data_IF_724232009896
#
_entry.id   IF_724232009896
#
_cell.length_a   1.000
_cell.length_b   1.000
_cell.length_c   1.000
_cell.angle_alpha   90.00
_cell.angle_beta   90.00
_cell.angle_gamma   90.00
#
_symmetry.space_group_name_H-M   'P 1'
#
loop_
_entity.id
_entity.type
_entity.pdbx_description
1 polymer ?
#
# COMPACT_ATOMS: atom_id res chain seq x y z
N UNK A 1 -18.07 0.35 -42.53
CA UNK A 1 -18.34 0.55 -40.95
C UNK A 1 -16.98 0.92 -40.21
N UNK A 2 -17.15 2.32 -40.40
CA UNK A 2 -15.95 2.62 -39.27
C UNK A 2 -16.59 3.50 -38.06
N UNK A 3 -16.81 2.74 -36.35
CA UNK A 3 -17.35 3.35 -35.87
C UNK A 3 -15.88 3.55 -34.78
N UNK A 4 -15.78 4.67 -34.40
CA UNK A 4 -14.71 5.23 -33.81
C UNK A 4 -14.49 4.92 -32.70
N UNK A 5 -13.06 4.07 -32.42
CA UNK A 5 -12.65 4.32 -30.72
C UNK A 5 -12.04 5.82 -30.72
N UNK A 6 -13.22 6.48 -30.50
CA UNK A 6 -13.14 8.32 -30.04
C UNK A 6 -12.80 8.22 -28.62
N UNK A 7 -12.00 8.93 -28.24
CA UNK A 7 -11.52 9.81 -26.94
C UNK A 7 -10.30 8.95 -26.04
N UNK A 8 -9.44 8.18 -27.04
CA UNK A 8 -8.40 7.71 -26.07
C UNK A 8 -7.41 9.67 -25.69
N UNK A 9 -7.66 10.57 -24.81
CA UNK A 9 -7.21 11.09 -24.41
C UNK A 9 -7.91 11.50 -23.22
N UNK A 10 -7.94 11.06 -22.62
CA UNK A 10 -7.71 11.45 -20.60
C UNK A 10 -6.23 10.72 -20.32
N UNK A 11 -5.53 11.41 -20.14
CA UNK A 11 -4.44 11.44 -19.13
C UNK A 11 -4.97 11.14 -18.05
N UNK A 12 -5.53 10.26 -17.15
CA UNK A 12 -6.03 10.08 -16.36
C UNK A 12 -4.73 9.74 -15.27
N UNK A 13 -4.32 11.11 -14.89
CA UNK A 13 -3.37 10.43 -14.12
C UNK A 13 -4.12 9.80 -12.88
N UNK A 14 -4.05 8.30 -12.53
CA UNK A 14 -4.52 8.24 -11.62
C UNK A 14 -4.00 8.54 -10.62
N UNK A 15 -4.24 8.81 -9.15
CA UNK A 15 -4.03 8.88 -8.04
C UNK A 15 -3.76 7.35 -7.37
N UNK A 16 -3.03 6.81 -8.36
CA UNK A 16 -3.01 5.49 -8.09
C UNK A 16 -3.12 4.97 -6.63
N UNK A 17 -3.75 3.94 -6.65
CA UNK A 17 -3.60 3.29 -5.48
C UNK A 17 -2.81 2.17 -5.17
N UNK A 18 -1.45 2.72 -5.77
CA UNK A 18 -0.05 2.30 -5.99
C UNK A 18 1.66 2.97 -5.63
N UNK A 19 1.85 2.15 -5.00
CA UNK A 19 3.21 3.20 -5.17
C UNK A 19 4.01 3.19 -5.86
N UNK A 20 4.47 4.20 -6.79
CA UNK A 20 5.47 4.07 -7.55
C UNK A 20 6.98 3.48 -7.67
N UNK A 21 6.52 3.00 -6.51
CA UNK A 21 8.59 2.27 -6.07
C UNK A 21 8.75 1.29 -6.16
N UNK A 22 7.13 0.43 -5.12
CA UNK A 22 7.79 -1.04 -4.79
C UNK A 22 6.08 -1.15 -5.56
N UNK A 23 5.42 -0.40 -6.04
CA UNK A 23 3.81 -1.23 -6.34
C UNK A 23 3.37 -1.84 -5.50
N UNK A 24 3.22 -1.52 -3.99
CA UNK A 24 2.34 -2.01 -2.99
C UNK A 24 0.86 -1.33 -3.07
N UNK A 25 0.00 -1.94 -2.63
CA UNK A 25 -1.07 -1.25 -2.31
C UNK A 25 -1.18 0.24 -1.15
N UNK A 26 -1.92 1.29 -1.61
CA UNK A 26 -1.86 2.70 -1.03
C UNK A 26 -3.72 2.55 -0.63
N UNK A 27 -3.71 3.16 0.57
CA UNK A 27 -5.05 3.53 1.35
C UNK A 27 -4.80 4.72 0.64
N UNK A 28 -6.38 5.08 0.51
CA UNK A 28 -6.92 6.44 -0.20
C UNK A 28 -6.26 7.68 0.20
N UNK A 29 -6.03 7.76 2.07
CA UNK A 29 -5.68 8.57 2.65
C UNK A 29 -3.99 8.33 3.28
N UNK A 30 -3.62 7.53 2.38
CA UNK A 30 -1.95 7.28 2.41
C UNK A 30 -1.20 8.32 1.98
N UNK A 31 0.18 8.94 2.50
CA UNK A 31 0.80 9.95 2.22
C UNK A 31 2.06 9.34 1.81
N UNK A 32 2.50 8.05 2.36
CA UNK A 32 3.37 7.43 2.12
C UNK A 32 3.27 6.48 2.38
N UNK A 33 3.92 5.31 1.58
CA UNK A 33 4.31 3.86 1.46
C UNK A 33 4.32 3.13 2.82
N UNK A 34 3.27 2.27 3.17
CA UNK A 34 3.31 1.53 4.23
C UNK A 34 4.61 0.24 4.25
N UNK A 35 5.13 0.12 3.27
CA UNK A 35 6.24 -0.80 2.82
C UNK A 35 7.65 -0.28 2.48
N UNK A 36 7.46 0.92 1.84
CA UNK A 36 8.85 1.32 1.26
C UNK A 36 9.21 2.86 2.08
N UNK A 37 8.28 3.62 2.29
CA UNK A 37 8.24 4.59 3.30
C UNK A 37 8.32 5.62 2.00
N UNK A 38 8.19 5.32 1.18
CA UNK A 38 8.30 6.50 -0.14
C UNK A 38 7.43 7.42 0.25
N UNK A 39 7.34 8.42 -0.22
CA UNK A 39 5.87 9.27 -0.40
C UNK A 39 4.93 8.91 -1.41
N UNK A 40 3.63 9.28 -1.48
CA UNK A 40 3.09 9.15 -2.72
C UNK A 40 3.02 10.17 -3.62
N UNK A 41 3.32 9.28 -5.12
CA UNK A 41 3.46 9.96 -5.57
C UNK A 41 2.60 9.73 -7.05
N UNK A 42 1.88 10.34 -7.94
CA UNK A 42 0.88 10.29 -9.23
C UNK A 42 2.17 8.91 -10.18
N UNK A 43 1.58 8.15 -10.00
CA UNK A 43 1.57 6.79 -11.28
C UNK A 43 1.11 6.96 -12.14
N UNK A 44 1.79 6.17 -13.85
CA UNK A 44 1.04 6.73 -15.07
C UNK A 44 0.76 5.37 -15.78
N UNK A 45 1.17 4.32 -14.63
CA UNK A 45 0.55 2.68 -14.89
C UNK A 45 -0.96 2.03 -14.36
N UNK A 46 -1.55 1.58 -15.66
CA UNK A 46 -2.54 1.02 -14.88
C UNK A 46 -2.74 -0.88 -14.42
N UNK A 47 -2.25 -1.03 -13.17
CA UNK A 47 -1.94 -2.26 -12.85
C UNK A 47 -3.37 -3.31 -13.43
N UNK A 48 -2.61 -4.42 -14.76
CA UNK A 48 -3.78 -5.47 -14.98
C UNK A 48 -4.00 -5.85 -13.68
N UNK A 49 -5.40 -6.57 -13.28
CA UNK A 49 -5.71 -6.70 -12.37
C UNK A 49 -5.98 -8.27 -12.61
N UNK A 50 -4.37 -9.19 -12.48
CA UNK A 50 -5.05 -10.40 -13.07
C UNK A 50 -4.14 -11.25 -11.81
N UNK A 51 -4.84 -11.20 -10.40
CA UNK A 51 -4.73 -11.94 -9.02
C UNK A 51 -5.25 -13.10 -9.30
N UNK A 52 -4.75 -14.64 -9.20
CA UNK A 52 -5.20 -15.57 -9.07
C UNK A 52 -4.79 -15.79 -7.64
N UNK A 53 -5.73 -15.49 -6.28
CA UNK A 53 -4.85 -15.94 -5.18
C UNK A 53 -5.69 -16.44 -4.32
N UNK A 54 -5.10 -17.80 -4.44
CA UNK A 54 -5.18 -19.07 -3.60
C UNK A 54 -4.05 -18.91 -2.66
N UNK A 55 -4.07 -17.98 -1.33
CA UNK A 55 -3.62 -17.94 -0.30
C UNK A 55 -3.91 -18.99 0.82
N UNK A 56 -3.41 -19.72 1.04
CA UNK A 56 -3.70 -20.62 2.27
C UNK A 56 -3.94 -20.05 3.70
N UNK A 57 -4.47 -19.82 4.86
CA UNK A 57 -4.23 -19.38 6.30
C UNK A 57 -5.47 -18.62 6.21
N UNK A 58 -5.92 -18.47 8.01
CA UNK A 58 -7.07 -17.95 8.22
C UNK A 58 -6.25 -16.09 8.21
N UNK A 59 -6.49 -15.22 8.02
CA UNK A 59 -6.18 -13.91 7.47
C UNK A 59 -5.67 -13.43 9.12
N UNK A 60 -4.70 -12.52 10.05
CA UNK A 60 -4.89 -11.78 10.80
C UNK A 60 -4.54 -10.69 10.52
N UNK A 61 -5.32 -9.90 11.91
CA UNK A 61 -5.04 -8.65 11.84
C UNK A 61 -4.14 -8.19 12.82
N UNK A 62 -2.82 -7.44 12.17
CA UNK A 62 -2.19 -6.75 12.92
C UNK A 62 -2.12 -5.07 13.05
N UNK A 63 -2.36 -4.49 14.37
CA UNK A 63 -2.36 -3.23 14.76
C UNK A 63 -1.01 -2.50 14.61
N UNK A 64 -0.21 -1.59 14.51
CA UNK A 64 0.87 -0.79 14.01
C UNK A 64 0.69 0.52 14.86
N UNK A 65 1.05 1.03 15.56
CA UNK A 65 1.83 2.35 16.22
C UNK A 65 2.68 2.98 15.84
N UNK A 66 2.63 4.18 15.55
CA UNK A 66 3.87 5.15 15.01
C UNK A 66 4.40 5.60 16.48
N UNK A 67 5.44 5.72 16.48
CA UNK A 67 6.48 6.00 17.29
C UNK A 67 6.50 7.79 17.85
N UNK A 68 6.53 8.05 16.33
CA UNK A 68 6.92 9.26 15.76
C UNK A 68 5.64 10.30 15.92
N UNK A 69 4.26 10.10 15.28
CA UNK A 69 3.63 11.20 15.08
C UNK A 69 2.14 10.21 16.35
N UNK A 70 2.06 9.43 16.58
CA UNK A 70 1.39 8.53 17.26
C UNK A 70 0.13 7.71 16.68
N UNK A 71 0.20 7.88 15.44
CA UNK A 71 -0.85 7.31 14.58
C UNK A 71 -1.28 5.59 14.58
N UNK A 72 -1.79 5.15 14.46
CA UNK A 72 -2.39 4.02 15.05
C UNK A 72 -2.90 3.46 13.30
N UNK A 73 -2.63 1.80 12.71
CA UNK A 73 -3.59 1.78 11.63
C UNK A 73 -3.43 -0.15 11.59
N UNK A 74 -4.49 -0.44 11.27
CA UNK A 74 -4.81 -2.03 11.14
C UNK A 74 -4.48 -2.38 9.51
N UNK A 75 -3.75 -3.51 9.53
CA UNK A 75 -3.04 -4.25 8.01
C UNK A 75 -3.69 -5.74 8.50
N UNK A 76 -4.63 -6.57 7.44
CA UNK A 76 -5.11 -7.62 7.10
C UNK A 76 -4.04 -8.21 6.35
N UNK A 77 -3.90 -9.32 7.71
CA UNK A 77 -2.34 -10.03 6.30
C UNK A 77 -2.71 -11.74 6.51
N UNK A 78 -1.38 -12.55 5.43
CA UNK A 78 -1.69 -13.87 5.38
C UNK A 78 0.05 -14.25 5.71
N UNK A 79 0.67 -13.22 6.97
CA UNK A 79 2.21 -13.41 7.66
C UNK A 79 3.20 -13.00 6.96
N UNK A 80 3.16 -12.26 5.59
CA UNK A 80 4.32 -11.82 4.69
C UNK A 80 3.93 -10.27 4.41
N UNK A 81 2.99 -9.96 4.91
CA UNK A 81 3.02 -8.24 5.17
C UNK A 81 4.03 -7.40 6.00
N UNK A 82 4.92 -6.80 5.37
CA UNK A 82 5.87 -5.81 5.89
C UNK A 82 5.60 -4.49 5.90
N UNK A 83 4.43 -4.35 6.39
CA UNK A 83 3.80 -2.76 6.95
C UNK A 83 4.74 -1.70 8.07
N UNK A 84 5.96 -1.99 7.60
CA UNK A 84 6.73 -1.20 8.66
C UNK A 84 6.78 0.10 8.32
N UNK A 85 6.17 0.70 7.54
CA UNK A 85 6.23 2.32 7.76
C UNK A 85 4.85 3.14 8.14
N UNK A 86 4.93 4.08 8.42
CA UNK A 86 3.88 4.98 8.50
C UNK A 86 3.39 5.41 7.72
N UNK A 87 2.16 5.30 7.47
CA UNK A 87 1.22 5.58 5.84
C UNK A 87 1.35 7.94 6.28
N UNK A 88 1.26 8.44 7.93
CA UNK A 88 0.80 9.53 7.74
C UNK A 88 2.48 10.30 7.98
N UNK A 89 3.66 9.49 8.47
CA UNK A 89 4.56 10.53 9.22
C UNK A 89 6.00 9.71 7.73
N UNK A 90 5.61 8.47 7.50
CA UNK A 90 6.84 7.99 6.82
C UNK A 90 7.95 7.55 7.97
N UNK A 91 7.91 7.49 8.85
CA UNK A 91 8.49 6.52 10.14
C UNK A 91 8.66 5.40 10.14
N UNK A 92 9.64 5.03 10.49
CA UNK A 92 9.66 2.91 10.48
C UNK A 92 9.16 2.72 11.48
N UNK A 93 8.68 1.75 11.60
CA UNK A 93 7.61 1.44 12.73
C UNK A 93 7.99 -0.07 12.82
N UNK A 94 8.56 -0.35 14.54
CA UNK A 94 9.33 -1.68 14.92
C UNK A 94 7.53 -2.76 15.44
N UNK A 95 7.80 -3.54 14.70
CA UNK A 95 6.54 -4.56 14.93
C UNK A 95 6.50 -5.15 16.06
N UNK A 96 5.64 -5.08 17.10
CA UNK A 96 5.83 -5.81 18.34
C UNK A 96 5.97 -7.36 18.40
N UNK A 97 5.80 -8.06 17.12
CA UNK A 97 6.53 -9.11 17.29
C UNK A 97 8.05 -9.41 17.45
N UNK A 98 8.93 -8.40 17.74
CA UNK A 98 10.20 -8.73 17.90
C UNK A 98 10.27 -7.63 19.33
N UNK A 99 9.80 -7.63 19.88
CA UNK A 99 9.83 -6.68 21.40
C UNK A 99 10.03 -7.56 22.66
N UNK A 100 10.64 -9.11 22.31
CA UNK A 100 11.14 -9.64 23.64
C UNK A 100 12.58 -10.12 23.27
N UNK A 101 13.21 -9.09 23.91
CA UNK A 101 14.69 -9.57 24.21
C UNK A 101 15.32 -8.31 24.43
N UNK A 102 14.78 -8.00 25.99
CA UNK A 102 15.83 -7.67 27.32
C UNK A 102 15.56 -7.34 28.61
#
# INVERSE_FOLDING_TARGET
MKGRVSDMKRKKIFNGDMCAKCHAHLGEDDKFCRYCGSPRKPVAFVPANNRVECVYGPPFVTTHTCTGCGYSWTVDSLGIDRAGYCPKCGSEVRTESECKLK
#
